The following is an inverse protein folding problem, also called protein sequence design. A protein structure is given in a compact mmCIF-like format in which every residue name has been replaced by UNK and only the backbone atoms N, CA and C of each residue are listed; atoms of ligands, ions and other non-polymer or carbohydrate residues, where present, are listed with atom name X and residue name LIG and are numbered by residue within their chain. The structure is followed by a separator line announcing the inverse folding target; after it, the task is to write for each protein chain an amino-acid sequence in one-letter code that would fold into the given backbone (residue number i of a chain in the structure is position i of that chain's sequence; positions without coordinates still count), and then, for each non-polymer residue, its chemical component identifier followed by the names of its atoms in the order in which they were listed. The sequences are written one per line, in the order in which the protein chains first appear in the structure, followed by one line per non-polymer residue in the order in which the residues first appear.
data_IF_361237784448
#
_entry.id   IF_361237784448
#
_cell.length_a   1.000
_cell.length_b   1.000
_cell.length_c   1.000
_cell.angle_alpha   90.00
_cell.angle_beta   90.00
_cell.angle_gamma   90.00
#
_symmetry.space_group_name_H-M   'P 1'
#
loop_
_entity.id
_entity.type
_entity.pdbx_description
1 polymer ?
#
# COMPACT_ATOMS: atom_id res chain seq x y z
N UNK A 1 34.47 27.18 15.95
CA UNK A 1 33.35 26.83 16.73
C UNK A 1 32.05 27.15 15.64
N UNK A 2 31.94 28.33 15.82
CA UNK A 2 29.85 28.86 15.02
C UNK A 2 30.78 28.26 12.93
N UNK A 3 31.52 28.27 12.70
CA UNK A 3 31.62 27.91 11.36
C UNK A 3 31.78 25.93 11.14
N UNK A 4 32.39 25.58 12.48
CA UNK A 4 31.97 23.71 12.12
C UNK A 4 30.64 23.14 12.54
N UNK A 5 29.91 24.41 13.30
CA UNK A 5 28.65 24.09 13.64
C UNK A 5 27.64 24.05 12.58
N UNK A 6 27.79 25.24 11.35
CA UNK A 6 27.33 25.43 10.89
C UNK A 6 27.03 24.45 9.53
N UNK A 7 28.57 23.57 9.17
CA UNK A 7 28.93 22.41 8.38
C UNK A 7 28.71 21.28 9.32
N UNK A 8 28.25 21.26 9.94
CA UNK A 8 27.67 19.98 10.84
C UNK A 8 25.87 20.30 10.62
N UNK A 9 24.95 21.27 10.92
CA UNK A 9 24.15 21.18 10.29
C UNK A 9 23.60 21.39 9.05
N UNK A 10 24.49 21.72 7.98
CA UNK A 10 24.43 21.42 6.68
C UNK A 10 24.10 20.22 6.01
N UNK A 11 25.46 19.06 6.90
CA UNK A 11 25.91 17.90 6.61
C UNK A 11 24.42 16.99 7.54
N UNK A 12 23.73 17.51 7.99
CA UNK A 12 22.64 16.42 8.78
C UNK A 12 21.47 16.90 7.91
N UNK A 13 21.28 18.34 7.21
CA UNK A 13 20.19 18.55 6.15
C UNK A 13 20.46 17.61 5.21
N UNK A 14 22.18 17.76 4.36
CA UNK A 14 21.88 16.87 3.28
C UNK A 14 20.89 15.34 3.79
N UNK A 15 22.07 14.88 4.42
CA UNK A 15 21.31 13.31 4.90
C UNK A 15 19.96 13.19 4.95
N UNK A 16 19.27 13.90 5.35
CA UNK A 16 17.83 14.03 5.89
C UNK A 16 17.32 14.22 4.42
N UNK A 17 17.67 15.09 3.48
CA UNK A 17 17.03 15.14 2.11
C UNK A 17 17.29 14.16 1.85
N UNK A 18 18.33 13.07 1.48
CA UNK A 18 18.67 11.93 0.90
C UNK A 18 17.67 11.30 1.53
N UNK A 19 17.57 10.78 2.47
CA UNK A 19 16.91 9.49 3.36
C UNK A 19 15.16 10.15 2.72
N UNK A 20 14.89 11.21 2.97
CA UNK A 20 13.71 11.74 2.35
C UNK A 20 13.01 11.24 0.77
N UNK A 21 14.05 11.83 0.44
CA UNK A 21 13.97 11.79 -1.32
C UNK A 21 13.89 10.00 -1.75
N UNK A 22 14.77 9.13 -0.90
CA UNK A 22 14.80 7.80 -1.30
C UNK A 22 13.32 6.88 -0.57
N UNK A 23 12.52 7.67 0.73
CA UNK A 23 11.59 7.18 1.42
C UNK A 23 10.41 7.76 0.34
N UNK A 24 10.50 8.71 -0.31
CA UNK A 24 9.43 8.92 -1.25
C UNK A 24 9.61 8.45 -2.46
N UNK A 25 10.92 8.14 -3.14
CA UNK A 25 10.89 7.28 -4.83
C UNK A 25 10.34 5.81 -3.97
N UNK A 26 11.16 5.33 -3.18
CA UNK A 26 10.45 3.95 -2.81
C UNK A 26 8.64 3.88 -2.73
N UNK A 27 8.36 4.87 -1.96
CA UNK A 27 7.08 4.95 -1.90
C UNK A 27 6.28 4.96 -3.38
N UNK A 28 6.99 5.60 -4.05
CA UNK A 28 5.93 5.99 -5.36
C UNK A 28 6.09 5.10 -6.08
N UNK A 29 7.40 4.08 -6.22
CA UNK A 29 7.63 3.12 -6.92
C UNK A 29 6.61 1.92 -6.50
N UNK A 30 6.32 1.71 -4.86
CA UNK A 30 5.26 1.06 -4.66
C UNK A 30 3.94 1.33 -4.71
N UNK A 31 3.50 2.28 -4.82
CA UNK A 31 2.03 2.96 -5.28
C UNK A 31 1.54 2.50 -6.90
N UNK A 32 2.49 2.64 -7.35
CA UNK A 32 2.59 2.12 -9.07
C UNK A 32 2.34 1.03 -9.08
N UNK A 33 3.10 -0.11 -8.49
CA UNK A 33 2.97 -1.65 -8.23
C UNK A 33 1.68 -1.98 -7.89
N UNK A 34 1.00 -1.39 -6.75
CA UNK A 34 0.25 -1.48 -6.27
C UNK A 34 -1.21 -1.37 -7.17
N UNK A 35 -1.16 -0.19 -7.65
CA UNK A 35 -2.43 0.39 -8.75
C UNK A 35 -2.25 -0.61 -10.07
N UNK A 36 -1.17 -0.68 -10.26
CA UNK A 36 -1.17 -1.37 -11.50
C UNK A 36 -1.71 -2.83 -10.91
N UNK A 37 -1.54 -3.15 -9.51
CA UNK A 37 -1.96 -4.55 -9.25
C UNK A 37 -3.38 -4.68 -9.26
N UNK A 38 -3.96 -3.80 -8.99
CA UNK A 38 -5.31 -3.22 -8.48
C UNK A 38 -6.25 -3.01 -9.62
N UNK A 39 -5.72 -2.52 -10.72
CA UNK A 39 -5.85 -2.75 -11.99
C UNK A 39 -6.28 -4.21 -13.04
N UNK A 40 -5.31 -4.72 -12.37
CA UNK A 40 -5.09 -5.95 -12.68
C UNK A 40 -6.22 -7.05 -12.23
N UNK A 41 -6.54 -6.81 -10.89
CA UNK A 41 -7.41 -7.52 -10.11
C UNK A 41 -8.78 -7.13 -10.59
N UNK A 42 -9.17 -5.93 -11.49
CA UNK A 42 -10.90 -5.51 -11.85
C UNK A 42 -11.06 -4.37 -11.29
N UNK A 43 -10.15 -3.76 -10.47
CA UNK A 43 -11.01 -2.38 -9.67
C UNK A 43 -10.65 -1.58 -10.54
N UNK A 44 -11.85 -0.90 -10.90
CA UNK A 44 -11.70 0.53 -11.86
C UNK A 44 -12.11 1.57 -11.08
N UNK A 45 -11.61 3.19 -11.10
CA UNK A 45 -11.74 4.21 -10.42
C UNK A 45 -13.45 4.57 -10.40
N UNK A 46 -14.25 3.89 -11.17
CA UNK A 46 -15.81 4.20 -10.73
C UNK A 46 -16.02 3.18 -9.65
N UNK A 47 -15.23 2.09 -9.62
CA UNK A 47 -15.85 1.10 -8.24
C UNK A 47 -15.58 1.41 -7.02
N UNK A 48 -14.28 2.55 -6.92
CA UNK A 48 -13.89 2.82 -5.54
C UNK A 48 -13.93 4.18 -4.81
N UNK A 49 -15.13 4.17 -3.83
CA UNK A 49 -15.45 5.21 -3.15
C UNK A 49 -14.31 5.95 -2.72
N UNK A 50 -13.34 5.23 -1.81
CA UNK A 50 -12.34 6.15 -0.84
C UNK A 50 -11.47 4.83 -0.90
N UNK A 51 -9.94 5.71 -1.42
CA UNK A 51 -8.38 5.02 -1.21
C UNK A 51 -8.35 5.39 -0.35
N UNK A 52 -7.16 4.58 0.93
CA UNK A 52 -6.31 4.81 1.95
C UNK A 52 -4.89 4.63 1.28
N UNK A 53 -4.11 5.79 1.46
CA UNK A 53 -2.84 5.14 1.54
C UNK A 53 -1.93 5.84 2.73
N UNK A 54 -1.94 5.00 3.43
CA UNK A 54 -1.05 5.39 4.90
C UNK A 54 0.47 6.08 4.49
N UNK A 55 0.56 7.42 4.93
CA UNK A 55 1.63 8.33 4.71
C UNK A 55 3.00 7.11 5.46
N UNK A 56 2.54 7.40 6.79
CA UNK A 56 3.14 6.43 7.91
C UNK A 56 2.46 4.87 8.49
N UNK A 57 3.03 3.78 8.00
CA UNK A 57 3.01 2.41 9.02
C UNK A 57 3.11 3.04 10.52
N UNK A 58 1.76 1.97 10.98
CA UNK A 58 1.61 2.04 12.79
C UNK A 58 3.30 1.05 12.68
N UNK A 59 3.91 1.65 13.93
CA UNK A 59 5.08 0.78 14.53
C UNK A 59 4.86 -0.99 14.53
N UNK A 60 3.75 -1.08 14.24
CA UNK A 60 3.19 -2.63 15.18
C UNK A 60 2.85 -3.07 13.29
N UNK A 61 2.42 -2.22 12.13
CA UNK A 61 2.79 -2.37 11.36
C UNK A 61 3.57 -3.13 10.68
N UNK A 62 3.20 -4.66 9.63
CA UNK A 62 4.11 -5.26 8.57
C UNK A 62 4.87 -4.06 7.90
N UNK A 63 6.00 -4.15 7.98
CA UNK A 63 6.97 -3.89 6.67
C UNK A 63 6.51 -3.40 5.30
N UNK A 64 6.14 -2.59 4.49
CA UNK A 64 5.87 -2.32 3.35
C UNK A 64 4.84 -1.10 3.10
N UNK A 65 4.41 -1.69 1.90
CA UNK A 65 3.26 -0.35 2.00
C UNK A 65 2.17 -0.72 1.33
N UNK A 66 1.18 -0.10 1.52
CA UNK A 66 -0.04 -0.48 1.39
C UNK A 66 -1.02 0.47 1.01
N UNK A 67 -2.27 0.02 0.34
CA UNK A 67 -3.69 0.73 -0.04
C UNK A 67 -4.94 0.05 0.45
N UNK A 68 -5.76 0.51 1.27
CA UNK A 68 -7.20 -0.04 1.63
C UNK A 68 -7.61 0.87 0.19
N UNK A 69 -8.42 -0.05 -0.17
CA UNK A 69 -9.82 0.56 -1.23
C UNK A 69 -11.34 0.23 -1.20
N UNK A 70 -12.05 0.91 -0.35
CA UNK A 70 -13.15 0.92 -0.07
C UNK A 70 -14.35 1.48 -1.02
N UNK A 71 -15.39 0.62 -1.68
CA UNK A 71 -16.22 -0.02 -2.35
C UNK A 71 -17.58 0.47 -2.63
N UNK A 72 -18.29 1.51 -3.32
CA UNK A 72 -19.47 2.03 -2.47
C UNK A 72 -20.43 0.82 -2.52
N UNK A 73 -20.72 0.07 -3.56
CA UNK A 73 -21.46 -1.36 -3.09
C UNK A 73 -21.09 -2.42 -2.19
N UNK A 74 -20.41 -2.31 -1.55
CA UNK A 74 -19.94 -2.75 -0.06
C UNK A 74 -19.17 -2.41 0.90
N UNK A 75 -20.08 -1.54 1.49
CA UNK A 75 -19.86 -0.67 3.06
C UNK A 75 -18.94 -1.42 4.00
N UNK A 76 -19.28 -2.54 4.65
CA UNK A 76 -19.05 -3.24 5.36
C UNK A 76 -18.30 -4.22 5.27
N UNK A 77 -17.04 -4.36 3.60
CA UNK A 77 -15.82 -5.12 3.32
C UNK A 77 -15.19 -3.89 2.67
N UNK A 78 -13.81 -4.47 2.50
CA UNK A 78 -12.60 -3.59 1.94
C UNK A 78 -11.40 -4.64 1.28
N UNK A 79 -10.78 -3.86 0.39
CA UNK A 79 -9.65 -4.53 -0.17
C UNK A 79 -8.59 -3.97 0.46
N UNK A 80 -7.26 -4.43 0.61
CA UNK A 80 -6.17 -4.43 1.62
C UNK A 80 -4.89 -5.04 0.03
N UNK A 81 -4.10 -4.28 -0.49
CA UNK A 81 -3.02 -4.30 -1.32
C UNK A 81 -2.12 -4.15 -0.56
N UNK A 82 -0.95 -5.17 -0.32
CA UNK A 82 0.35 -5.04 0.12
C UNK A 82 1.43 -5.22 -0.27
N UNK A 83 2.04 -4.03 -0.65
CA UNK A 83 3.45 -4.07 -1.54
C UNK A 83 4.82 -4.61 -0.46
N UNK A 84 5.46 -6.15 -0.27
CA UNK A 84 6.45 -6.21 0.36
C UNK A 84 7.76 -5.91 -1.02
N UNK A 85 8.56 -5.18 -0.21
CA UNK A 85 9.67 -4.45 -0.68
C UNK A 85 10.96 -5.92 -0.92
N UNK A 86 10.78 -6.46 -0.29
CA UNK A 86 11.80 -7.54 -0.09
C UNK A 86 11.79 -8.58 -1.48
N UNK A 87 10.90 -8.97 -1.10
CA UNK A 87 10.10 -9.81 -2.17
C UNK A 87 9.85 -9.22 -3.80
N UNK A 88 9.15 -7.86 -3.89
CA UNK A 88 9.22 -7.30 -4.94
C UNK A 88 7.95 -7.25 -5.57
N UNK A 89 6.36 -7.93 -4.56
CA UNK A 89 5.62 -8.48 -4.91
C UNK A 89 4.26 -7.70 -4.42
N UNK A 90 3.05 -7.79 -5.16
CA UNK A 90 1.88 -7.25 -3.91
C UNK A 90 1.34 -8.82 -4.34
N UNK A 91 0.62 -8.54 -2.79
CA UNK A 91 -0.76 -9.58 -2.58
C UNK A 91 -1.58 -8.66 -1.92
N UNK A 92 -2.39 -9.56 -2.06
CA UNK A 92 -3.65 -9.15 -1.76
C UNK A 92 -4.61 -9.66 -0.14
N UNK A 93 -5.30 -9.16 0.65
CA UNK A 93 -6.13 -9.75 1.37
C UNK A 93 -7.22 -8.65 1.83
N UNK A 94 -8.82 -9.27 1.94
CA UNK A 94 -9.89 -8.78 2.02
C UNK A 94 -10.15 -8.88 3.52
N UNK A 95 -10.82 -7.76 3.65
CA UNK A 95 -11.54 -7.49 5.13
C UNK A 95 -13.19 -7.49 5.18
N UNK A 96 -13.73 -8.82 5.53
CA UNK A 96 -14.97 -9.10 5.44
C UNK A 96 -15.83 -9.75 6.80
N UNK A 97 -16.81 -8.97 6.64
CA UNK A 97 -17.09 -8.77 7.60
C UNK A 97 -16.48 -9.01 9.16
N UNK A 98 -15.67 -7.59 9.09
CA UNK A 98 -14.80 -7.36 10.12
C UNK A 98 -12.91 -8.46 10.27
N UNK A 99 -13.21 -9.64 9.44
CA UNK A 99 -12.04 -10.26 8.99
C UNK A 99 -11.38 -9.87 7.93
N UNK A 100 -10.13 -9.70 8.54
CA UNK A 100 -8.90 -9.72 7.77
C UNK A 100 -8.62 -11.30 6.83
N UNK A 101 -8.97 -11.56 5.93
CA UNK A 101 -9.16 -12.76 4.77
C UNK A 101 -8.18 -13.04 4.10
N UNK A 102 -7.55 -14.01 3.33
CA UNK A 102 -6.29 -14.08 2.38
C UNK A 102 -7.22 -14.62 1.01
N UNK A 103 -6.64 -14.51 -0.26
CA UNK A 103 -7.65 -14.71 -1.72
C UNK A 103 -7.52 -16.00 -1.54
N UNK A 104 -7.16 -17.08 -0.46
CA UNK A 104 -7.89 -18.76 -0.93
C UNK A 104 -8.96 -18.60 0.06
N UNK A 105 -9.41 -17.78 0.84
CA UNK A 105 -10.02 -17.87 2.43
C UNK A 105 -11.39 -18.14 1.61
N UNK A 106 -12.26 -19.23 1.94
CA UNK A 106 -13.62 -18.69 1.52
C UNK A 106 -14.51 -17.90 1.81
N UNK A 107 -13.86 -16.55 2.92
CA UNK A 107 -15.23 -16.04 3.13
C UNK A 107 -14.58 -14.84 2.10
N UNK A 108 -14.04 -15.17 1.26
CA UNK A 108 -13.54 -13.76 0.24
C UNK A 108 -14.38 -14.25 -0.88
N UNK A 109 -15.22 -15.20 -1.28
CA UNK A 109 -16.52 -14.96 -1.85
C UNK A 109 -17.52 -13.87 -1.75
N UNK A 110 -17.25 -13.87 -0.48
CA UNK A 110 -18.36 -12.65 0.04
C UNK A 110 -18.20 -11.63 -1.14
N UNK A 111 -17.19 -10.71 -1.22
CA UNK A 111 -16.51 -9.81 -1.84
C UNK A 111 -17.13 -9.56 -3.10
N UNK A 112 -17.32 -8.37 -3.17
CA UNK A 112 -18.46 -8.24 -4.12
C UNK A 112 -17.58 -7.96 -5.89
N UNK A 113 -16.35 -7.55 -5.80
CA UNK A 113 -15.42 -8.13 -6.61
C UNK A 113 -14.36 -8.94 -6.02
N UNK A 114 -14.16 -9.66 -6.98
CA UNK A 114 -13.07 -10.90 -7.42
C UNK A 114 -11.92 -11.03 -8.07
N UNK A 115 -10.66 -11.56 -7.77
CA UNK A 115 -9.98 -11.70 -8.50
C UNK A 115 -9.75 -11.95 -9.77
N UNK A 116 -8.72 -11.02 -10.68
CA UNK A 116 -9.54 -11.66 -12.23
C UNK A 116 -8.40 -12.94 -12.40
N UNK A 117 -8.23 -13.66 -13.46
CA UNK A 117 -7.71 -14.98 -13.45
C UNK A 117 -6.02 -14.08 -14.01
N UNK A 118 -5.83 -13.37 -14.22
CA UNK A 118 -4.45 -12.75 -13.90
C UNK A 118 -3.75 -12.74 -12.74
N UNK A 119 -4.55 -12.21 -11.73
CA UNK A 119 -4.17 -12.33 -10.24
C UNK A 119 -4.18 -13.75 -9.64
N UNK A 120 -4.93 -15.14 -10.27
CA UNK A 120 -4.74 -16.31 -10.04
C UNK A 120 -3.86 -17.06 -10.42
N UNK A 121 -3.15 -16.44 -11.17
CA UNK A 121 -2.16 -17.64 -12.03
C UNK A 121 -0.36 -16.83 -11.44
#
# INVERSE_FOLDING_TARGET
MKKILLIVIALIGLISITLLSLHFYNRHQAEQKIDSYIKDYGLTKQDIETEEYPLFNSISAPKGYFKGIFTSEDKDNYYIFHYDKDTDKVTFSGVVEGNEVSIDDELIKKLKHQPSEKVLQ
#
